data_IF_585563833936
#
_entry.id   IF_585563833936
#
_cell.length_a   1.000
_cell.length_b   1.000
_cell.length_c   1.000
_cell.angle_alpha   90.00
_cell.angle_beta   90.00
_cell.angle_gamma   90.00
#
_symmetry.space_group_name_H-M   'P 1'
#
loop_
_entity.id
_entity.type
_entity.pdbx_description
1 polymer ?
#
# COMPACT_ATOMS: atom_id res chain seq x y z
N UNK A 1 -0.78 -0.86 37.01
CA UNK A 1 -0.59 -1.63 35.90
C UNK A 1 -1.30 -3.02 36.17
N UNK A 2 -2.25 -2.78 35.00
CA UNK A 2 -3.53 -3.85 34.84
C UNK A 2 -2.74 -4.36 33.82
N UNK A 3 -2.86 -6.23 34.28
CA UNK A 3 -2.31 -7.07 33.18
C UNK A 3 -3.62 -7.23 32.54
N UNK A 4 -3.72 -7.09 31.24
CA UNK A 4 -4.34 -7.73 30.13
C UNK A 4 -4.43 -8.93 29.81
N UNK A 5 -5.51 -9.95 30.57
CA UNK A 5 -5.68 -11.25 29.92
C UNK A 5 -5.96 -11.78 28.88
N UNK A 6 -5.04 -12.61 27.87
CA UNK A 6 -5.28 -11.97 26.34
C UNK A 6 -5.62 -13.87 25.87
N UNK A 7 -6.73 -14.16 26.71
CA UNK A 7 -7.20 -15.55 26.37
C UNK A 7 -8.76 -16.03 25.60
N UNK A 8 -8.68 -14.91 24.39
CA UNK A 8 -9.01 -14.70 23.06
C UNK A 8 -8.19 -13.59 22.23
N UNK A 9 -7.61 -13.61 21.44
CA UNK A 9 -6.93 -12.62 20.33
C UNK A 9 -8.31 -12.24 19.65
N UNK A 10 -8.31 -11.04 20.03
CA UNK A 10 -8.94 -10.20 18.80
C UNK A 10 -7.84 -9.57 18.11
N UNK A 11 -7.90 -9.32 16.86
CA UNK A 11 -7.21 -8.63 16.55
C UNK A 11 -6.57 -7.55 16.81
N UNK A 12 -4.87 -7.48 17.24
CA UNK A 12 -4.32 -6.43 18.17
C UNK A 12 -4.51 -5.27 16.98
N UNK A 13 -5.12 -4.26 17.08
CA UNK A 13 -5.36 -3.32 16.36
C UNK A 13 -4.04 -2.00 16.93
N UNK A 14 -3.54 -1.40 16.47
CA UNK A 14 -2.57 -0.10 17.19
C UNK A 14 -4.10 0.72 17.58
N UNK A 15 -3.76 1.44 18.74
CA UNK A 15 -4.76 2.40 18.73
C UNK A 15 -4.51 3.80 18.03
N UNK A 16 -5.44 4.38 17.32
CA UNK A 16 -5.38 5.59 16.79
C UNK A 16 -4.18 6.64 16.98
N UNK A 17 -3.04 7.46 16.63
CA UNK A 17 -2.42 7.92 16.62
C UNK A 17 -3.11 9.32 16.20
N UNK A 18 -3.06 10.02 17.49
CA UNK A 18 -3.49 11.61 16.94
C UNK A 18 -2.78 12.50 15.96
N UNK A 19 -1.63 11.89 16.16
CA UNK A 19 -0.92 13.01 15.24
C UNK A 19 -0.62 12.46 13.53
N UNK A 20 -1.25 11.01 13.37
CA UNK A 20 -1.55 10.52 12.28
C UNK A 20 -2.70 10.84 11.85
N UNK A 21 -3.54 11.51 12.10
CA UNK A 21 -5.03 11.34 12.02
C UNK A 21 -5.36 13.55 11.99
N UNK A 22 -3.91 14.31 12.02
CA UNK A 22 -4.38 15.70 11.96
C UNK A 22 -4.24 16.03 10.26
N UNK A 23 -4.88 16.81 9.79
CA UNK A 23 -5.18 17.26 8.54
C UNK A 23 -3.73 17.63 7.82
N UNK A 24 -2.86 17.97 8.16
CA UNK A 24 -1.11 18.26 7.93
C UNK A 24 -0.79 17.28 7.65
N UNK A 25 -0.72 16.00 8.31
CA UNK A 25 -0.16 14.64 7.06
C UNK A 25 -1.10 14.49 6.24
N UNK A 26 -2.77 14.82 5.70
CA UNK A 26 -3.17 14.56 4.48
C UNK A 26 -2.40 15.20 3.54
N UNK A 27 -2.47 16.79 3.58
CA UNK A 27 -1.78 17.43 2.95
C UNK A 27 -0.32 16.93 2.55
N UNK A 28 0.52 16.75 3.50
CA UNK A 28 1.41 15.90 3.21
C UNK A 28 1.88 14.88 2.59
N UNK A 29 1.07 14.04 2.42
CA UNK A 29 1.07 12.56 1.83
C UNK A 29 0.15 13.14 0.14
N UNK A 30 -0.22 14.17 -0.06
CA UNK A 30 -1.01 14.68 -1.77
C UNK A 30 0.08 15.44 -1.87
N UNK A 31 0.69 16.29 -1.27
CA UNK A 31 2.30 16.69 -1.78
C UNK A 31 3.34 15.91 -2.26
N UNK A 32 3.35 14.84 -1.58
CA UNK A 32 4.58 13.66 -2.02
C UNK A 32 3.95 12.94 -3.32
N UNK A 33 2.88 12.24 -3.77
CA UNK A 33 2.38 11.59 -3.87
C UNK A 33 2.54 12.14 -5.31
N UNK A 34 2.74 13.26 -5.67
CA UNK A 34 2.81 13.66 -7.28
C UNK A 34 4.56 13.71 -7.64
N UNK A 35 5.35 13.23 -6.36
CA UNK A 35 7.05 13.02 -6.66
C UNK A 35 6.82 11.49 -7.02
N UNK A 36 5.99 10.60 -6.95
CA UNK A 36 6.02 9.33 -7.07
C UNK A 36 4.95 8.64 -8.37
N UNK A 37 4.49 9.64 -8.79
CA UNK A 37 3.34 9.10 -10.00
C UNK A 37 4.70 9.18 -11.38
N UNK A 38 4.51 7.94 -11.90
CA UNK A 38 4.86 7.68 -13.09
C UNK A 38 4.53 8.13 -14.12
N UNK A 39 5.34 8.58 -15.14
CA UNK A 39 4.72 8.92 -16.19
C UNK A 39 3.61 8.57 -17.38
N UNK A 40 2.65 9.04 -17.69
CA UNK A 40 1.72 8.66 -18.70
C UNK A 40 1.98 8.13 -19.96
N UNK A 41 3.21 8.27 -20.33
CA UNK A 41 3.65 7.79 -21.71
C UNK A 41 4.48 7.35 -21.40
N UNK A 42 5.27 6.29 -20.42
CA UNK A 42 6.61 5.69 -20.18
C UNK A 42 6.18 4.81 -21.12
N UNK A 43 5.15 3.77 -21.64
CA UNK A 43 4.88 2.78 -22.91
C UNK A 43 5.75 3.59 -24.00
N UNK A 44 5.09 4.36 -24.67
CA UNK A 44 5.60 5.15 -25.73
C UNK A 44 6.93 5.96 -25.95
N UNK A 45 7.53 6.09 -24.83
CA UNK A 45 9.03 6.59 -24.99
C UNK A 45 10.17 5.96 -24.14
N UNK A 46 9.85 5.02 -23.30
CA UNK A 46 10.93 4.39 -22.60
C UNK A 46 11.08 2.69 -22.30
N UNK A 47 9.42 2.46 -22.78
CA UNK A 47 9.63 0.72 -22.89
C UNK A 47 9.47 0.32 -24.35
N UNK A 48 10.32 -0.73 -24.51
CA UNK A 48 10.80 -1.15 -26.28
C UNK A 48 9.52 -2.38 -26.58
N UNK A 49 9.73 -3.00 -25.51
CA UNK A 49 9.43 -4.50 -25.41
C UNK A 49 8.33 -4.91 -24.63
N UNK A 50 7.82 -3.69 -23.99
CA UNK A 50 6.77 -4.72 -22.85
C UNK A 50 5.77 -3.77 -23.12
N UNK A 51 4.78 -4.19 -23.41
CA UNK A 51 3.45 -3.77 -23.83
C UNK A 51 2.19 -3.38 -23.09
N UNK A 52 1.58 -2.70 -22.57
CA UNK A 52 0.53 -2.71 -21.39
C UNK A 52 -0.20 -4.07 -20.75
N UNK A 53 -0.71 -4.63 -21.78
CA UNK A 53 -1.34 -5.97 -21.23
C UNK A 53 -0.64 -6.99 -20.63
N UNK A 54 1.23 -6.81 -20.81
CA UNK A 54 1.85 -7.53 -20.25
C UNK A 54 2.39 -7.26 -18.56
N UNK A 55 1.73 -5.48 -18.46
CA UNK A 55 2.19 -5.00 -17.27
C UNK A 55 1.15 -5.67 -16.57
N UNK A 56 -0.15 -5.76 -17.13
CA UNK A 56 -1.71 -6.02 -16.16
C UNK A 56 -1.22 -7.77 -15.97
N UNK A 57 -0.57 -8.35 -16.34
CA UNK A 57 -0.18 -9.96 -16.39
C UNK A 57 0.55 -9.52 -14.91
N UNK A 58 1.73 -9.57 -15.06
CA UNK A 58 2.90 -9.26 -13.53
C UNK A 58 1.64 -8.53 -12.49
N UNK A 59 1.27 -7.58 -13.05
CA UNK A 59 0.70 -6.80 -11.73
C UNK A 59 -0.47 -7.74 -10.80
N UNK A 60 -1.68 -8.42 -11.48
CA UNK A 60 -1.89 -9.30 -11.10
C UNK A 60 -1.59 -10.61 -10.04
N UNK A 61 -0.62 -11.37 -11.26
CA UNK A 61 0.17 -12.14 -10.62
C UNK A 61 0.65 -11.60 -9.09
N UNK A 62 1.22 -10.48 -9.01
CA UNK A 62 1.61 -9.89 -8.13
C UNK A 62 0.51 -9.48 -7.01
N UNK A 63 -0.84 -9.28 -7.43
CA UNK A 63 -1.89 -9.34 -6.27
C UNK A 63 -2.04 -10.21 -5.98
N UNK A 64 -2.27 -11.78 -6.51
CA UNK A 64 -2.31 -13.44 -6.29
C UNK A 64 -1.51 -13.31 -5.29
N UNK A 65 -0.08 -13.39 -5.38
CA UNK A 65 0.90 -13.59 -4.25
C UNK A 65 0.84 -12.92 -3.12
N UNK A 66 0.63 -11.55 -3.04
CA UNK A 66 0.16 -10.80 -1.66
C UNK A 66 -0.93 -11.61 -1.16
N UNK A 67 -1.98 -11.81 -1.76
CA UNK A 67 -2.66 -12.87 -1.09
C UNK A 67 -2.74 -14.24 -1.21
N UNK A 68 -2.00 -15.01 -1.08
CA UNK A 68 -1.71 -16.05 -1.00
C UNK A 68 -0.67 -16.13 0.23
N UNK A 69 0.11 -14.93 0.27
CA UNK A 69 1.24 -14.74 1.50
C UNK A 69 0.61 -13.94 2.39
N UNK A 70 -0.87 -13.78 2.91
CA UNK A 70 -1.06 -12.94 3.77
C UNK A 70 -1.35 -11.00 4.22
N UNK A 71 -0.62 -10.97 3.35
CA UNK A 71 0.42 -9.88 3.03
C UNK A 71 0.10 -8.18 3.66
N UNK A 72 -1.75 -8.73 3.82
CA UNK A 72 -3.09 -7.48 4.66
C UNK A 72 -2.90 -7.86 5.55
N UNK A 73 -2.62 -9.33 6.19
CA UNK A 73 -2.51 -9.31 7.48
C UNK A 73 -1.71 -9.56 8.59
N UNK A 74 -1.34 -8.08 8.74
CA UNK A 74 -0.09 -7.17 10.00
C UNK A 74 -1.07 -6.69 11.00
#
# INVERSE_FOLDING_TARGET
MELLCCEVEPVRRAVPDRNLLEDRVLQNLLTIEERYLPQCSYFKCVQKDIQPYMRRMVATWMLEVCEEQKCEEV
#
